data_IF_632829620563
#
_entry.id   IF_632829620563
#
_cell.length_a   1.000
_cell.length_b   1.000
_cell.length_c   1.000
_cell.angle_alpha   90.00
_cell.angle_beta   90.00
_cell.angle_gamma   90.00
#
_symmetry.space_group_name_H-M   'P 1'
#
loop_
_entity.id
_entity.type
_entity.pdbx_description
1 polymer ?
#
# COMPACT_ATOMS: atom_id res chain seq x y z
N UNK A 1 -1.13 15.06 9.51
CA UNK A 1 -0.07 14.33 9.48
C UNK A 1 1.31 14.30 10.01
N UNK A 2 1.49 15.59 10.10
CA UNK A 2 3.09 16.23 10.84
C UNK A 2 2.94 15.80 12.49
N UNK A 3 1.15 16.00 13.25
CA UNK A 3 1.32 16.14 14.76
C UNK A 3 1.79 14.27 15.10
N UNK A 4 1.04 13.85 14.22
CA UNK A 4 1.42 12.22 13.93
C UNK A 4 3.09 11.75 13.96
N UNK A 5 3.45 12.33 12.87
CA UNK A 5 4.60 12.07 12.45
C UNK A 5 5.85 12.57 13.70
N UNK A 6 5.60 13.62 14.51
CA UNK A 6 6.28 13.87 15.47
C UNK A 6 5.77 13.42 16.42
N UNK A 7 5.02 12.94 16.97
CA UNK A 7 4.47 11.89 18.24
C UNK A 7 5.11 10.50 17.78
N UNK A 8 5.58 9.80 16.37
CA UNK A 8 6.05 8.55 16.04
C UNK A 8 7.91 8.64 16.64
N UNK A 9 7.97 9.46 16.29
CA UNK A 9 9.29 10.03 15.75
C UNK A 9 9.56 10.52 17.75
N UNK A 10 9.26 10.95 18.27
CA UNK A 10 9.24 11.43 19.81
C UNK A 10 9.54 9.59 20.82
N UNK A 11 8.38 8.80 20.07
CA UNK A 11 8.00 7.44 20.37
C UNK A 11 9.33 6.57 19.95
N UNK A 12 9.83 6.63 18.89
CA UNK A 12 11.13 5.99 18.45
C UNK A 12 12.32 6.59 19.10
N UNK A 13 12.56 7.80 19.68
CA UNK A 13 13.86 8.46 20.16
C UNK A 13 13.24 7.60 22.00
N UNK A 14 12.41 7.82 22.62
CA UNK A 14 11.99 7.04 23.66
C UNK A 14 12.13 5.56 23.59
N UNK A 15 12.10 4.55 23.06
CA UNK A 15 12.00 3.25 22.80
C UNK A 15 13.22 2.91 22.51
N UNK A 16 14.14 3.70 22.66
CA UNK A 16 15.79 3.64 22.63
C UNK A 16 16.31 1.89 22.01
N UNK A 17 15.70 1.98 20.50
CA UNK A 17 15.54 -0.02 19.94
C UNK A 17 17.34 0.60 19.87
N UNK A 18 17.75 -0.91 19.68
CA UNK A 18 18.79 -1.12 19.45
C UNK A 18 19.38 -0.80 18.14
N UNK A 19 20.29 -0.05 18.18
CA UNK A 19 20.71 0.62 16.65
C UNK A 19 21.72 -1.00 15.94
N UNK A 20 21.89 -1.68 16.66
CA UNK A 20 22.54 -2.47 15.91
C UNK A 20 22.19 -3.48 15.52
N UNK A 21 21.13 -4.24 15.83
CA UNK A 21 19.73 -5.02 15.19
C UNK A 21 19.19 -4.11 14.21
N UNK A 22 18.48 -3.14 14.35
CA UNK A 22 18.36 -2.00 13.25
C UNK A 22 18.98 -1.67 12.22
N UNK A 23 20.11 -1.81 12.48
CA UNK A 23 21.34 -1.45 11.20
C UNK A 23 21.18 -2.73 9.98
N UNK A 24 21.51 -4.05 11.19
CA UNK A 24 21.69 -5.62 10.41
C UNK A 24 20.56 -5.66 9.77
N UNK A 25 18.89 -5.82 10.75
CA UNK A 25 17.96 -5.71 9.22
C UNK A 25 18.15 -5.41 8.48
N UNK A 26 18.24 -4.01 8.24
CA UNK A 26 18.49 -2.90 7.21
C UNK A 26 18.79 -3.17 6.40
N UNK A 27 20.54 -3.95 6.40
CA UNK A 27 21.30 -4.46 5.41
C UNK A 27 20.99 -5.83 5.11
N UNK A 28 20.91 -6.81 5.91
CA UNK A 28 20.44 -8.25 6.11
C UNK A 28 18.89 -8.71 6.54
N UNK A 29 18.31 -8.44 5.19
CA UNK A 29 17.06 -9.27 5.13
C UNK A 29 16.76 -10.71 5.46
N UNK A 30 16.14 -11.19 6.09
CA UNK A 30 16.22 -12.77 6.63
C UNK A 30 14.63 -12.63 6.68
N UNK A 31 14.43 -13.49 5.41
CA UNK A 31 12.95 -13.66 4.85
C UNK A 31 12.38 -15.09 5.14
N UNK A 32 11.62 -15.48 6.10
CA UNK A 32 11.06 -16.58 6.24
C UNK A 32 9.51 -17.06 5.47
N UNK A 33 9.52 -18.25 5.52
CA UNK A 33 8.26 -18.03 4.37
C UNK A 33 6.68 -17.56 4.68
N UNK A 34 6.76 -17.61 5.80
CA UNK A 34 5.88 -17.03 6.40
C UNK A 34 5.73 -15.33 6.97
N UNK A 35 6.64 -14.53 6.55
CA UNK A 35 7.13 -13.32 6.27
C UNK A 35 7.26 -12.51 5.28
N UNK A 36 7.15 -13.53 3.73
CA UNK A 36 7.35 -12.99 2.63
C UNK A 36 5.49 -12.51 2.31
N UNK A 37 4.70 -13.01 2.65
CA UNK A 37 3.41 -12.27 2.17
C UNK A 37 3.74 -10.71 3.40
N UNK A 38 3.76 -11.06 4.31
CA UNK A 38 3.97 -9.72 5.02
C UNK A 38 4.71 -8.51 4.91
N UNK A 39 5.89 -9.11 3.57
CA UNK A 39 6.83 -8.30 3.24
C UNK A 39 6.13 -8.14 1.88
N UNK A 40 5.48 -8.35 1.29
CA UNK A 40 4.73 -8.25 0.20
C UNK A 40 3.52 -7.43 0.01
N UNK A 41 3.01 -7.23 1.20
CA UNK A 41 1.87 -6.22 1.54
C UNK A 41 2.60 -4.89 1.76
N UNK A 42 3.32 -4.59 2.36
CA UNK A 42 4.14 -3.70 2.81
C UNK A 42 4.99 -2.75 1.16
N UNK A 43 5.37 -4.03 0.63
CA UNK A 43 5.70 -3.11 -0.26
C UNK A 43 4.41 -2.59 -1.28
N UNK A 44 3.21 -3.44 -1.67
CA UNK A 44 2.43 -3.16 -2.14
C UNK A 44 1.63 -2.08 -2.19
N UNK A 45 1.47 -2.13 -0.68
CA UNK A 45 1.07 -0.33 0.34
C UNK A 45 2.21 0.82 -0.38
N UNK A 46 3.44 0.37 -0.31
CA UNK A 46 4.54 1.49 -0.44
C UNK A 46 4.25 1.78 -2.03
N UNK A 47 3.93 0.66 -2.68
CA UNK A 47 3.96 1.35 -4.30
C UNK A 47 2.67 1.21 -4.67
N UNK A 48 1.73 1.85 -4.65
CA UNK A 48 0.47 2.03 -5.12
C UNK A 48 0.53 2.75 -6.88
N UNK A 49 0.02 1.70 -7.55
CA UNK A 49 0.26 2.48 -9.25
C UNK A 49 -0.68 3.43 -9.58
N UNK A 50 -1.52 4.06 -8.73
CA UNK A 50 -2.31 5.33 -8.37
C UNK A 50 -1.45 6.17 -8.57
N UNK A 51 -0.89 6.03 -7.66
CA UNK A 51 0.95 7.34 -7.14
C UNK A 51 1.50 7.75 -8.36
N UNK A 52 1.81 6.54 -9.10
CA UNK A 52 3.04 6.52 -10.46
C UNK A 52 1.80 7.83 -11.47
N UNK A 53 0.26 7.21 -11.53
CA UNK A 53 -0.32 8.42 -12.41
C UNK A 53 -0.89 9.73 -11.77
N UNK A 54 -0.61 10.10 -10.91
CA UNK A 54 -0.87 11.26 -10.02
C UNK A 54 0.17 12.22 -10.06
N UNK A 55 1.57 11.00 -9.83
CA UNK A 55 2.91 12.41 -9.63
C UNK A 55 3.29 12.67 -11.37
N UNK A 56 3.26 11.92 -12.29
CA UNK A 56 3.43 12.08 -13.87
C UNK A 56 2.48 13.33 -13.82
N UNK A 57 0.60 13.36 -13.49
CA UNK A 57 0.55 14.41 -13.65
C UNK A 57 0.53 15.98 -12.80
N UNK A 58 0.72 15.54 -11.12
CA UNK A 58 1.44 16.79 -10.44
C UNK A 58 2.43 17.61 -11.26
N UNK A 59 3.38 16.60 -11.76
CA UNK A 59 4.78 17.46 -12.46
C UNK A 59 4.37 18.40 -13.44
N UNK A 60 2.85 18.32 -14.76
CA UNK A 60 2.10 18.77 -15.30
C UNK A 60 1.71 19.97 -14.74
N UNK A 61 1.29 19.68 -13.39
CA UNK A 61 0.77 21.49 -13.29
C UNK A 61 1.96 22.60 -12.95
N UNK A 62 3.01 22.24 -12.85
CA UNK A 62 4.25 23.24 -12.81
C UNK A 62 4.14 24.11 -14.26
N UNK A 63 4.32 25.08 -14.69
CA UNK A 63 4.15 25.74 -16.02
C UNK A 63 5.66 25.94 -15.93
N UNK A 64 6.04 25.18 -17.10
CA UNK A 64 7.56 24.55 -17.00
C UNK A 64 7.64 24.91 -19.09
N UNK A 65 8.46 25.69 -19.42
CA UNK A 65 8.53 26.10 -21.07
C UNK A 65 9.78 24.67 -22.00
N UNK A 66 8.59 23.76 -22.41
CA UNK A 66 9.55 22.95 -22.59
C UNK A 66 10.58 22.83 -23.70
N UNK A 67 10.80 23.79 -24.59
CA UNK A 67 12.00 24.54 -25.13
C UNK A 67 13.28 24.90 -24.68
N UNK A 68 12.61 25.20 -23.33
CA UNK A 68 14.53 25.52 -22.57
C UNK A 68 15.18 24.10 -22.05
N UNK A 69 15.74 23.53 -22.72
CA UNK A 69 16.65 21.91 -21.67
C UNK A 69 17.02 22.64 -20.55
N UNK A 70 17.77 23.71 -20.03
CA UNK A 70 18.34 23.80 -19.09
C UNK A 70 17.28 23.45 -18.05
N UNK A 71 16.13 24.73 -18.05
CA UNK A 71 14.48 25.01 -17.05
C UNK A 71 14.17 23.26 -17.14
N UNK A 72 14.03 22.52 -17.86
CA UNK A 72 13.51 21.50 -18.00
C UNK A 72 14.48 20.42 -16.78
N UNK A 73 15.22 20.46 -16.95
CA UNK A 73 16.65 19.34 -16.53
C UNK A 73 16.65 19.90 -14.88
N UNK A 74 16.57 21.53 -14.65
CA UNK A 74 16.75 22.12 -13.85
C UNK A 74 15.17 21.59 -12.60
N UNK A 75 14.11 21.58 -13.49
CA UNK A 75 12.64 21.33 -12.68
C UNK A 75 12.38 19.55 -12.49
N UNK A 76 13.70 18.90 -13.39
CA UNK A 76 13.84 17.25 -13.37
C UNK A 76 14.39 16.98 -11.40
N UNK A 77 15.49 17.79 -11.63
CA UNK A 77 16.01 18.12 -10.40
C UNK A 77 15.81 18.39 -8.99
N UNK A 78 14.70 19.05 -9.06
CA UNK A 78 13.60 19.89 -8.16
C UNK A 78 12.99 18.48 -7.94
N UNK A 79 12.42 18.08 -8.91
CA UNK A 79 11.16 17.00 -8.30
C UNK A 79 11.59 15.65 -7.81
N UNK A 80 13.19 15.44 -8.68
CA UNK A 80 13.91 14.50 -8.17
C UNK A 80 13.87 14.38 -6.61
N UNK A 81 14.59 15.80 -6.35
CA UNK A 81 14.56 15.98 -5.24
C UNK A 81 13.64 15.75 -4.08
N UNK A 82 12.51 16.54 -4.07
CA UNK A 82 11.13 16.46 -3.57
C UNK A 82 10.43 15.16 -3.62
N UNK A 83 10.78 14.52 -4.59
CA UNK A 83 9.95 12.85 -4.68
C UNK A 83 11.15 11.81 -3.65
N UNK A 84 12.49 12.02 -3.58
CA UNK A 84 12.97 11.23 -2.91
C UNK A 84 13.22 11.78 -1.37
N UNK A 85 12.87 13.43 -0.85
CA UNK A 85 12.58 13.54 0.57
C UNK A 85 11.36 12.49 1.15
N UNK A 86 10.46 12.95 -0.05
CA UNK A 86 9.15 12.31 0.33
C UNK A 86 9.09 10.62 0.88
N UNK A 87 9.67 10.55 -0.09
CA UNK A 87 9.87 8.58 0.18
C UNK A 87 10.64 8.65 1.55
N UNK A 88 11.90 9.07 1.33
CA UNK A 88 12.67 9.24 2.49
C UNK A 88 11.73 9.18 3.69
N UNK A 89 11.41 10.23 3.85
CA UNK A 89 10.40 10.75 5.43
C UNK A 89 9.23 9.36 5.14
N UNK A 90 8.53 8.91 4.07
CA UNK A 90 7.42 8.08 4.42
C UNK A 90 8.43 6.62 4.89
N UNK A 91 9.61 6.33 4.43
CA UNK A 91 10.38 5.22 4.55
C UNK A 91 11.06 5.14 6.47
N UNK A 92 10.97 6.20 6.32
CA UNK A 92 11.42 6.63 8.19
C UNK A 92 10.48 6.66 8.88
N UNK A 93 9.03 7.00 8.47
CA UNK A 93 8.05 6.53 9.14
C UNK A 93 7.27 5.52 9.51
N UNK A 94 7.76 4.53 8.37
CA UNK A 94 7.23 3.14 8.32
C UNK A 94 8.50 1.93 9.08
N UNK A 95 9.35 2.37 9.19
CA UNK A 95 10.23 2.29 10.04
C UNK A 95 10.21 2.65 11.31
N UNK A 96 10.08 3.73 11.46
CA UNK A 96 9.66 4.15 13.12
C UNK A 96 8.66 3.17 13.73
N UNK A 97 7.66 3.56 12.88
CA UNK A 97 6.16 2.27 13.17
C UNK A 97 6.49 1.17 13.52
N UNK A 98 6.90 0.68 12.76
CA UNK A 98 7.49 -1.10 12.93
C UNK A 98 8.33 -1.82 14.05
N UNK A 99 9.53 -0.34 14.25
CA UNK A 99 10.19 -0.95 15.11
C UNK A 99 9.66 -0.40 16.63
N UNK A 100 8.79 0.25 17.08
CA UNK A 100 7.57 0.65 18.02
C UNK A 100 6.74 -0.36 18.45
N UNK A 101 6.56 -1.37 17.17
CA UNK A 101 5.30 -2.38 17.63
C UNK A 101 5.94 -3.51 17.63
N UNK A 102 7.53 -3.78 17.25
CA UNK A 102 8.24 -4.72 16.84
C UNK A 102 8.78 -5.02 18.44
N UNK A 103 9.51 -3.94 19.03
CA UNK A 103 9.50 -3.95 20.47
C UNK A 103 8.53 -4.04 21.65
N UNK A 104 7.36 -3.86 20.99
CA UNK A 104 6.48 -4.07 21.81
C UNK A 104 5.70 -5.33 22.19
N UNK A 105 5.93 -6.20 20.90
CA UNK A 105 4.72 -7.06 20.46
C UNK A 105 6.07 -8.27 20.26
N UNK A 106 6.46 -8.18 19.57
CA UNK A 106 7.55 -9.30 18.91
C UNK A 106 7.63 -10.48 20.33
N UNK A 107 7.63 -11.92 20.19
CA UNK A 107 7.87 -12.82 20.86
C UNK A 107 6.47 -13.06 21.39
N UNK A 108 5.06 -12.11 21.48
CA UNK A 108 4.38 -12.48 22.58
C UNK A 108 3.29 -13.12 21.86
N UNK A 109 1.92 -13.81 22.71
CA UNK A 109 1.21 -14.67 21.59
C UNK A 109 0.08 -13.64 21.46
N UNK A 110 -0.28 -12.39 21.42
CA UNK A 110 -0.74 -11.45 20.89
C UNK A 110 -0.36 -10.65 19.33
N UNK A 111 0.87 -11.23 19.31
CA UNK A 111 1.09 -10.40 18.22
C UNK A 111 1.00 -10.88 16.62
N UNK A 112 -0.12 -11.97 16.50
CA UNK A 112 -0.84 -12.25 15.71
C UNK A 112 -2.45 -11.22 15.69
N UNK A 113 -2.66 -11.04 16.54
CA UNK A 113 -4.09 -10.18 16.58
C UNK A 113 -4.26 -8.69 16.60
N UNK A 114 -3.12 -8.02 16.48
CA UNK A 114 -2.67 -6.77 16.52
C UNK A 114 -3.72 -6.25 15.48
N UNK A 115 -5.00 -5.71 15.43
CA UNK A 115 -5.37 -4.70 14.92
C UNK A 115 -5.58 -3.34 15.19
N UNK A 116 -5.74 -2.10 14.31
CA UNK A 116 -5.64 -0.87 13.77
C UNK A 116 -6.44 -0.12 15.25
N UNK A 117 -7.13 -1.36 16.46
CA UNK A 117 -7.61 -0.65 17.64
C UNK A 117 -7.04 -0.67 18.70
N UNK A 118 -6.64 -2.02 18.53
CA UNK A 118 -5.59 -2.68 19.56
C UNK A 118 -4.08 -1.89 19.68
N UNK A 119 -4.04 -1.38 18.69
CA UNK A 119 -2.23 -0.68 18.26
C UNK A 119 -2.71 0.72 19.26
N UNK A 120 -3.75 1.45 19.05
CA UNK A 120 -3.99 2.77 19.78
C UNK A 120 -3.72 2.55 21.09
N UNK A 121 -4.43 1.75 21.68
CA UNK A 121 -4.88 1.27 23.22
C UNK A 121 -3.29 1.07 23.89
N UNK A 122 -2.39 0.30 22.46
CA UNK A 122 -1.21 -0.23 23.29
C UNK A 122 -0.57 0.67 23.22
N UNK A 123 -0.15 1.74 22.05
CA UNK A 123 0.07 2.76 22.19
C UNK A 123 -0.15 3.85 23.34
N UNK A 124 -1.29 4.19 23.71
CA UNK A 124 -1.81 4.54 25.19
C UNK A 124 -1.22 4.30 26.38
N UNK A 125 -1.35 3.13 26.34
CA UNK A 125 -0.65 2.61 27.69
C UNK A 125 0.63 2.57 27.97
N UNK A 126 1.67 2.22 26.62
CA UNK A 126 2.78 2.58 27.24
C UNK A 126 3.69 3.72 27.28
N UNK A 127 2.95 5.02 26.16
CA UNK A 127 3.56 6.06 26.53
C UNK A 127 2.69 7.12 26.73
N UNK A 128 1.34 6.99 26.81
CA UNK A 128 0.53 7.88 27.34
C UNK A 128 0.52 7.70 28.78
N UNK A 129 1.27 7.82 29.56
CA UNK A 129 1.59 7.97 31.11
C UNK A 129 2.06 9.51 31.73
N UNK A 130 1.23 10.41 30.89
CA UNK A 130 0.66 11.74 31.54
C UNK A 130 -0.36 12.24 30.20
N UNK A 131 -0.38 13.89 30.48
CA UNK A 131 -1.30 14.47 29.30
C UNK A 131 -1.37 14.22 27.79
N UNK A 132 -0.57 13.70 27.20
CA UNK A 132 -0.32 13.36 26.03
C UNK A 132 -1.32 12.10 25.37
N UNK A 133 -2.58 12.47 24.57
CA UNK A 133 -3.53 11.44 24.57
C UNK A 133 -3.44 10.87 22.84
N UNK A 134 -2.50 9.84 22.84
CA UNK A 134 -1.80 9.07 22.16
C UNK A 134 -2.68 8.32 21.29
N UNK A 135 -4.00 8.06 21.97
CA UNK A 135 -5.03 7.11 21.43
C UNK A 135 -5.65 8.42 20.40
N UNK A 136 -5.43 9.69 20.82
CA UNK A 136 -6.80 10.57 19.99
C UNK A 136 -5.54 10.91 18.80
N UNK A 137 -4.26 11.08 19.11
CA UNK A 137 -3.11 11.57 18.08
C UNK A 137 -3.44 10.21 16.84
N UNK A 138 -3.58 8.90 17.60
CA UNK A 138 -3.55 8.01 16.36
C UNK A 138 -5.01 7.86 15.65
N UNK A 139 -5.79 8.28 16.06
CA UNK A 139 -7.50 8.35 15.79
C UNK A 139 -7.19 9.41 14.68
N UNK A 140 -6.53 10.72 14.89
CA UNK A 140 -6.97 11.74 14.27
C UNK A 140 -6.32 11.64 13.05
N UNK A 141 -4.94 11.06 13.10
CA UNK A 141 -3.94 10.47 12.13
C UNK A 141 -4.78 9.47 11.33
N UNK A 142 -5.22 8.81 11.92
CA UNK A 142 -5.98 7.67 10.88
C UNK A 142 -7.24 8.37 9.54
N UNK A 143 -7.76 8.90 10.65
CA UNK A 143 -9.04 10.04 9.93
C UNK A 143 -8.16 10.67 8.76
N UNK A 144 -7.17 11.65 9.11
CA UNK A 144 -6.23 12.71 8.07
C UNK A 144 -5.68 11.91 7.00
N UNK A 145 -5.54 10.48 7.47
CA UNK A 145 -4.37 9.57 5.81
C UNK A 145 -5.77 8.99 5.60
N UNK A 146 -7.10 8.78 6.21
CA UNK A 146 -8.47 8.48 4.68
C UNK A 146 -8.59 9.17 3.97
N UNK A 147 -8.63 11.08 4.52
CA UNK A 147 -8.89 12.16 3.58
C UNK A 147 -8.41 12.41 2.64
N UNK A 148 -6.93 12.12 3.15
CA UNK A 148 -5.46 11.97 2.32
C UNK A 148 -5.45 11.15 0.76
N UNK A 149 -5.70 10.37 1.24
CA UNK A 149 -6.13 9.27 0.14
C UNK A 149 -7.27 8.50 -0.52
N UNK A 150 -8.06 9.50 0.09
CA UNK A 150 -9.25 10.33 -0.66
C UNK A 150 -8.93 10.81 -2.13
N UNK A 151 -8.72 12.26 -1.31
CA UNK A 151 -8.16 12.86 -2.11
C UNK A 151 -7.18 13.34 -3.49
N UNK A 152 -6.13 12.09 -3.20
CA UNK A 152 -5.47 11.08 -4.18
C UNK A 152 -6.38 10.07 -4.86
N UNK A 153 -6.84 9.76 -4.54
CA UNK A 153 -7.16 9.00 -5.45
C UNK A 153 -8.68 9.37 -6.28
N UNK A 154 -9.09 10.64 -5.73
CA UNK A 154 -9.78 11.35 -6.69
C UNK A 154 -9.25 12.01 -8.04
N UNK A 155 -8.11 12.97 -7.47
CA UNK A 155 -6.88 12.98 -8.59
C UNK A 155 -6.27 12.30 -9.66
N UNK A 156 -5.82 10.93 -8.93
CA UNK A 156 -5.23 10.11 -10.08
C UNK A 156 -6.57 9.20 -11.15
N UNK A 157 -7.72 9.24 -10.22
CA UNK A 157 -8.93 8.89 -11.20
C UNK A 157 -9.22 10.15 -11.75
N UNK A 158 -9.39 11.03 -11.99
CA UNK A 158 -9.03 12.15 -13.11
C UNK A 158 -8.24 12.03 -14.16
N UNK A 159 -6.72 12.15 -13.97
CA UNK A 159 -5.98 12.18 -14.65
C UNK A 159 -5.96 10.78 -15.75
N UNK A 160 -6.85 9.32 -15.16
CA UNK A 160 -6.69 8.44 -15.89
C UNK A 160 -8.22 8.61 -16.84
N UNK A 161 -9.05 8.86 -16.15
CA UNK A 161 -10.49 9.21 -16.67
C UNK A 161 -10.26 10.65 -17.77
N UNK A 162 -9.42 11.19 -17.73
CA UNK A 162 -9.48 12.72 -18.68
C UNK A 162 -8.53 11.97 -19.88
N UNK A 163 -7.51 11.04 -19.57
CA UNK A 163 -6.83 10.46 -20.10
C UNK A 163 -6.72 9.45 -21.37
N UNK A 164 -7.04 8.49 -20.34
CA UNK A 164 -7.79 7.14 -21.23
C UNK A 164 -8.86 7.34 -21.70
N UNK A 165 -9.95 7.73 -21.39
CA UNK A 165 -11.19 7.41 -21.45
C UNK A 165 -11.95 9.07 -22.30
N UNK A 166 -11.26 9.64 -22.07
CA UNK A 166 -11.50 11.57 -22.54
C UNK A 166 -13.07 11.60 -21.85
N UNK A 167 -13.06 11.22 -20.52
CA UNK A 167 -14.79 11.49 -20.05
C UNK A 167 -14.19 12.46 -18.70
N UNK A 168 -14.67 13.45 -18.85
CA UNK A 168 -14.87 15.03 -18.10
C UNK A 168 -15.89 14.76 -17.05
N UNK A 169 -15.61 14.38 -15.90
CA UNK A 169 -17.04 14.31 -15.02
C UNK A 169 -16.44 15.13 -13.67
N UNK A 170 -17.50 15.85 -13.08
CA UNK A 170 -17.08 16.82 -11.90
C UNK A 170 -16.93 16.26 -11.02
N UNK A 171 -15.78 16.80 -10.19
CA UNK A 171 -14.73 16.14 -8.66
C UNK A 171 -15.53 15.54 -7.80
N UNK A 172 -17.24 16.07 -7.79
CA UNK A 172 -17.59 15.63 -6.36
C UNK A 172 -18.84 14.53 -6.77
N UNK A 173 -19.06 14.31 -8.23
CA UNK A 173 -19.56 13.17 -8.77
C UNK A 173 -18.30 11.99 -8.82
N UNK A 174 -17.32 12.05 -9.17
CA UNK A 174 -16.33 10.78 -9.28
C UNK A 174 -15.95 10.38 -7.88
N UNK A 175 -16.09 11.36 -6.69
CA UNK A 175 -15.60 11.09 -5.08
C UNK A 175 -16.99 10.18 -5.22
N UNK A 176 -17.78 10.84 -4.84
CA UNK A 176 -19.41 10.08 -4.76
C UNK A 176 -19.12 8.82 -5.33
N UNK A 177 -19.11 8.75 -7.10
CA UNK A 177 -19.09 7.08 -7.07
C UNK A 177 -18.07 6.43 -7.02
N UNK A 178 -16.92 6.98 -6.57
CA UNK A 178 -15.34 6.02 -6.41
C UNK A 178 -15.89 5.71 -4.95
N UNK A 179 -16.26 6.28 -3.73
CA UNK A 179 -16.93 6.39 -2.31
C UNK A 179 -17.75 5.17 -2.64
N UNK A 180 -18.60 5.13 -3.11
CA UNK A 180 -20.22 4.33 -3.36
C UNK A 180 -19.96 3.19 -3.43
N UNK A 181 -18.82 2.84 -4.26
CA UNK A 181 -18.65 1.36 -4.98
C UNK A 181 -17.14 0.69 -3.88
N UNK A 182 -16.63 1.98 -3.02
CA UNK A 182 -15.66 1.31 -1.86
C UNK A 182 -16.55 0.83 -0.90
N UNK A 183 -17.64 1.56 -0.61
CA UNK A 183 -18.44 1.83 0.93
C UNK A 183 -19.24 0.59 0.76
N UNK A 184 -19.62 0.79 -0.29
CA UNK A 184 -21.17 -0.15 -0.96
C UNK A 184 -20.75 -1.80 -0.26
N UNK A 185 -19.45 -2.49 -0.76
CA UNK A 185 -19.35 -3.98 -0.63
C UNK A 185 -18.65 -4.28 1.05
N UNK A 186 -18.29 -3.00 1.15
CA UNK A 186 -18.08 -2.85 2.51
C UNK A 186 -18.87 -2.89 3.55
N UNK A 187 -19.68 -2.44 3.47
CA UNK A 187 -21.31 -2.54 4.53
C UNK A 187 -21.98 -3.74 4.41
N UNK A 188 -22.11 -3.88 2.73
CA UNK A 188 -22.87 -5.50 2.41
C UNK A 188 -22.24 -6.35 3.49
N UNK A 189 -20.92 -6.84 3.26
CA UNK A 189 -20.09 -7.64 3.58
C UNK A 189 -20.78 -7.61 5.48
N UNK A 190 -20.12 -6.77 5.92
CA UNK A 190 -20.61 -6.23 7.36
C UNK A 190 -21.53 -6.47 8.06
N UNK A 191 -22.97 -6.01 7.02
CA UNK A 191 -24.11 -6.62 7.58
C UNK A 191 -24.20 -8.33 7.51
N UNK A 192 -23.81 -8.55 5.98
CA UNK A 192 -24.30 -10.02 5.95
C UNK A 192 -23.92 -11.22 6.41
N UNK A 193 -22.75 -10.66 7.08
CA UNK A 193 -21.21 -11.49 7.39
C UNK A 193 -21.14 -10.99 8.89
N UNK A 194 -22.19 -11.19 9.96
CA UNK A 194 -22.16 -10.73 11.59
C UNK A 194 -21.08 -10.89 11.90
N UNK A 195 -19.86 -9.71 12.13
CA UNK A 195 -18.58 -9.51 12.70
C UNK A 195 -17.45 -11.33 12.65
N UNK A 196 -17.74 -11.93 11.39
CA UNK A 196 -16.68 -12.61 11.44
C UNK A 196 -15.67 -12.03 10.31
N UNK A 197 -14.65 -12.21 11.71
CA UNK A 197 -13.22 -11.71 10.99
C UNK A 197 -12.74 -11.75 9.79
N UNK A 198 -13.01 -13.34 10.07
CA UNK A 198 -12.29 -14.24 8.50
C UNK A 198 -13.12 -13.61 7.19
N UNK A 199 -14.24 -13.15 7.04
CA UNK A 199 -14.86 -12.25 6.06
C UNK A 199 -14.25 -11.07 5.38
N UNK A 200 -13.70 -10.32 6.46
CA UNK A 200 -12.78 -9.31 5.97
C UNK A 200 -11.81 -9.28 5.60
N UNK A 201 -11.23 -10.32 6.57
CA UNK A 201 -9.29 -10.51 5.98
C UNK A 201 -9.55 -11.30 4.34
N UNK A 202 -10.75 -12.23 4.39
CA UNK A 202 -10.93 -12.51 2.68
C UNK A 202 -10.78 -11.49 1.98
N UNK A 203 -12.00 -10.29 2.33
CA UNK A 203 -12.35 -8.90 1.48
C UNK A 203 -10.73 -8.44 0.92
N UNK A 204 -9.64 -8.14 2.36
CA UNK A 204 -8.70 -7.59 2.24
C UNK A 204 -7.73 -8.59 1.32
N UNK A 205 -7.53 -9.98 1.61
CA UNK A 205 -6.57 -10.41 0.49
C UNK A 205 -7.03 -9.92 -0.99
N UNK A 206 -8.17 -9.94 -1.19
CA UNK A 206 -9.23 -10.03 -2.82
C UNK A 206 -8.47 -8.62 -3.07
N UNK A 207 -8.52 -7.54 -1.74
CA UNK A 207 -7.87 -6.24 -2.49
C UNK A 207 -6.56 -6.24 -2.90
N UNK A 208 -5.50 -6.54 -1.87
CA UNK A 208 -4.60 -6.79 -1.96
C UNK A 208 -3.88 -7.61 -3.69
N UNK A 209 -4.58 -8.76 -3.52
CA UNK A 209 -4.56 -9.67 -5.14
C UNK A 209 -5.00 -8.64 -6.49
N UNK A 210 -6.43 -7.43 -6.14
CA UNK A 210 -6.52 -6.52 -7.26
C UNK A 210 -5.22 -5.82 -7.50
N UNK A 211 -4.85 -5.61 -5.98
CA UNK A 211 -3.53 -3.99 -6.64
C UNK A 211 -2.53 -4.59 -7.03
N UNK A 212 -2.20 -6.32 -6.29
CA UNK A 212 -0.92 -6.48 -7.21
C UNK A 212 -1.06 -6.83 -8.82
N UNK A 213 -2.44 -7.07 -9.42
CA UNK A 213 -2.29 -7.65 -10.59
C UNK A 213 -2.04 -6.21 -11.12
N UNK A 214 -2.86 -5.35 -11.14
CA UNK A 214 -2.70 -3.91 -11.60
C UNK A 214 -1.18 -3.03 -11.50
N UNK A 215 -0.40 -3.46 -10.94
CA UNK A 215 1.53 -3.06 -11.00
C UNK A 215 2.09 -2.94 -12.03
N UNK A 216 2.02 -4.03 -12.62
CA UNK A 216 2.22 -4.24 -13.95
C UNK A 216 1.98 -3.32 -15.22
N UNK A 217 0.65 -3.26 -15.24
CA UNK A 217 0.33 -2.71 -15.79
C UNK A 217 -0.07 -1.43 -15.73
N UNK A 218 0.65 -0.54 -15.00
CA UNK A 218 1.38 0.41 -14.66
C UNK A 218 2.84 0.87 -15.04
N UNK A 219 3.54 -0.21 -14.69
CA UNK A 219 4.91 0.16 -14.54
C UNK A 219 5.44 -0.16 -16.66
N UNK A 220 4.86 -0.95 -16.26
CA UNK A 220 5.56 -1.52 -18.86
C UNK A 220 4.98 -0.55 -19.00
N UNK A 221 4.01 0.00 -19.32
CA UNK A 221 3.61 1.44 -19.97
C UNK A 221 5.04 2.38 -19.75
N UNK A 222 5.16 2.98 -18.60
CA UNK A 222 5.37 3.88 -17.67
C UNK A 222 7.04 3.27 -18.26
N UNK A 223 7.55 2.50 -18.29
CA UNK A 223 9.21 2.23 -18.66
C UNK A 223 9.18 1.86 -20.01
N UNK A 224 8.15 1.82 -20.75
CA UNK A 224 8.29 1.63 -21.87
C UNK A 224 8.56 3.06 -23.17
N UNK A 225 7.71 3.98 -22.26
CA UNK A 225 7.35 5.43 -22.26
C UNK A 225 8.71 6.20 -21.87
N UNK A 226 9.32 6.38 -21.43
CA UNK A 226 10.46 6.61 -20.54
C UNK A 226 11.99 6.24 -21.39
N UNK A 227 11.69 4.70 -21.55
CA UNK A 227 12.88 4.60 -22.48
C UNK A 227 12.82 4.79 -24.18
N UNK A 228 11.82 5.76 -24.40
CA UNK A 228 11.86 5.92 -26.08
C UNK A 228 12.57 7.26 -26.35
N UNK A 229 13.20 7.22 -26.88
CA UNK A 229 14.08 8.16 -27.18
C UNK A 229 12.96 9.48 -28.54
N UNK A 230 12.09 9.15 -28.84
CA UNK A 230 10.99 9.39 -29.47
C UNK A 230 10.28 10.67 -28.96
N UNK A 231 9.77 9.91 -27.49
CA UNK A 231 9.80 10.90 -26.91
C UNK A 231 10.08 11.34 -25.49
N UNK A 232 11.01 11.24 -24.55
CA UNK A 232 12.30 11.86 -24.26
C UNK A 232 12.85 12.63 -24.80
N UNK A 233 13.46 12.25 -26.09
CA UNK A 233 14.83 13.13 -26.65
C UNK A 233 15.85 13.02 -25.44
N UNK A 234 16.81 13.74 -25.48
CA UNK A 234 17.77 13.72 -24.35
C UNK A 234 17.54 13.70 -23.12
N UNK A 235 16.21 13.71 -22.54
CA UNK A 235 16.42 12.96 -20.97
C UNK A 235 15.87 11.49 -20.87
N UNK A 236 16.05 10.91 -21.81
CA UNK A 236 15.94 9.18 -21.75
C UNK A 236 16.73 8.60 -20.52
N UNK A 237 15.94 7.78 -20.18
CA UNK A 237 16.71 6.78 -18.76
C UNK A 237 17.78 6.17 -19.34
N UNK A 238 18.70 6.28 -18.55
CA UNK A 238 19.60 5.19 -18.54
C UNK A 238 19.15 3.35 -18.81
N UNK A 239 19.84 2.69 -19.55
CA UNK A 239 19.30 1.58 -19.43
C UNK A 239 19.34 0.27 -18.29
N UNK A 240 20.35 0.79 -17.27
CA UNK A 240 20.51 0.55 -16.25
C UNK A 240 19.36 0.61 -15.22
N UNK A 241 18.37 1.61 -15.62
CA UNK A 241 17.57 1.95 -14.59
C UNK A 241 16.19 1.12 -15.61
N UNK A 242 16.28 1.16 -16.78
CA UNK A 242 15.35 0.46 -17.01
C UNK A 242 15.28 -1.08 -16.86
N UNK A 243 16.32 -1.84 -16.95
CA UNK A 243 16.46 -3.15 -16.97
C UNK A 243 16.03 -3.75 -15.28
N UNK A 244 16.51 -2.34 -14.08
CA UNK A 244 16.16 -2.68 -13.17
C UNK A 244 14.62 -2.70 -12.73
N UNK A 245 13.92 -1.41 -13.64
CA UNK A 245 12.77 -1.30 -13.46
C UNK A 245 11.88 -2.47 -14.09
N UNK A 246 11.89 -3.23 -15.15
CA UNK A 246 11.48 -4.05 -15.81
C UNK A 246 11.83 -5.44 -15.31
N UNK A 247 12.87 -6.07 -14.24
CA UNK A 247 13.24 -6.81 -13.41
C UNK A 247 12.58 -6.43 -12.12
N UNK A 248 12.61 -5.80 -11.32
CA UNK A 248 11.32 -5.35 -10.51
C UNK A 248 10.28 -5.06 -10.76
N UNK A 249 9.65 -5.25 -11.51
CA UNK A 249 7.94 -5.30 -12.02
C UNK A 249 8.19 -6.63 -12.26
N UNK A 250 8.34 -7.41 -13.08
CA UNK A 250 8.63 -9.00 -13.09
C UNK A 250 8.64 -9.50 -11.78
N UNK A 251 9.45 -9.26 -10.96
CA UNK A 251 9.48 -10.10 -9.24
C UNK A 251 8.16 -9.39 -8.75
N UNK A 252 7.76 -8.46 -8.36
CA UNK A 252 6.39 -7.96 -8.12
C UNK A 252 5.43 -8.72 -9.05
N UNK A 253 5.74 -8.75 -10.40
CA UNK A 253 4.87 -9.64 -11.00
C UNK A 253 4.44 -11.24 -10.54
N UNK A 254 5.81 -11.63 -10.67
CA UNK A 254 5.64 -13.06 -10.30
C UNK A 254 5.46 -13.65 -9.00
N UNK A 255 5.35 -12.71 -7.91
CA UNK A 255 5.14 -12.65 -6.35
C UNK A 255 3.70 -12.11 -6.21
N UNK A 256 3.33 -11.27 -6.86
CA UNK A 256 1.84 -10.93 -6.91
C UNK A 256 0.80 -12.48 -7.32
N UNK A 257 1.35 -13.05 -8.24
CA UNK A 257 0.69 -14.46 -9.18
C UNK A 257 0.89 -15.16 -8.44
N UNK A 258 1.91 -15.48 -7.58
CA UNK A 258 2.37 -16.77 -6.64
C UNK A 258 1.31 -16.54 -5.33
N UNK A 259 1.27 -15.17 -5.15
CA UNK A 259 0.65 -15.38 -4.34
C UNK A 259 -1.23 -15.64 -4.22
N UNK A 260 -1.56 -14.98 -5.58
CA UNK A 260 -2.84 -15.11 -6.16
C UNK A 260 -3.38 -16.95 -6.65
N UNK A 261 -1.79 -17.68 -7.35
CA UNK A 261 -1.73 -19.44 -6.89
C UNK A 261 -2.25 -19.68 -5.80
N UNK A 262 -1.28 -19.78 -4.63
CA UNK A 262 -1.24 -19.76 -3.55
C UNK A 262 -2.81 -19.98 -2.80
N UNK A 263 -3.06 -18.74 -2.87
CA UNK A 263 -4.99 -18.37 -2.51
C UNK A 263 -5.99 -19.18 -2.91
N UNK A 264 -5.75 -19.20 -4.05
CA UNK A 264 -6.59 -19.83 -5.18
C UNK A 264 -6.30 -21.71 -5.17
N UNK A 265 -5.04 -22.12 -4.79
CA UNK A 265 -5.14 -23.57 -3.94
C UNK A 265 -5.55 -24.09 -2.92
N UNK A 266 -5.23 -22.70 -1.99
CA UNK A 266 -5.62 -22.95 -0.48
C UNK A 266 -7.64 -23.21 -0.42
N UNK A 267 -7.82 -22.19 -0.98
CA UNK A 267 -9.52 -22.20 -1.74
C UNK A 267 -10.01 -23.46 -2.42
N UNK A 268 -9.08 -24.09 -3.21
CA UNK A 268 -9.52 -25.55 -3.77
C UNK A 268 -9.39 -26.57 -2.97
N UNK A 269 -8.62 -26.22 -1.74
CA UNK A 269 -8.40 -27.34 -1.04
C UNK A 269 -9.10 -27.03 0.24
N UNK A 270 -9.50 -26.19 0.80
CA UNK A 270 -11.12 -25.98 1.61
C UNK A 270 -12.21 -26.01 1.20
N UNK A 271 -12.13 -26.14 -0.21
CA UNK A 271 -13.75 -26.12 -0.81
C UNK A 271 -14.12 -27.36 -1.02
N UNK A 272 -13.11 -27.98 -1.59
CA UNK A 272 -13.23 -29.42 -1.50
C UNK A 272 -13.30 -30.23 -0.09
N UNK A 273 -13.84 -30.05 1.22
CA UNK A 273 -13.73 -30.58 2.19
C UNK A 273 -15.73 -29.98 2.28
N UNK A 274 -16.37 -29.42 1.45
CA UNK A 274 -17.72 -29.46 2.50
C UNK A 274 -17.98 -30.25 1.10
N UNK A 275 -17.58 -30.29 0.19
CA UNK A 275 -18.59 -31.17 -0.81
C UNK A 275 -18.61 -33.00 -0.45
N UNK A 276 -17.78 -32.87 0.27
CA UNK A 276 -17.84 -34.55 1.10
C UNK A 276 -18.63 -34.84 1.90
N UNK A 277 -19.18 -34.21 2.81
CA UNK A 277 -19.61 -34.04 3.91
C UNK A 277 -21.15 -33.72 3.61
N UNK A 278 -21.54 -33.56 2.37
CA UNK A 278 -22.77 -33.19 1.84
C UNK A 278 -23.39 -34.72 0.98
N UNK A 279 -22.45 -35.27 0.41
CA UNK A 279 -22.39 -36.36 -0.05
C UNK A 279 -22.34 -37.50 0.64
N UNK A 280 -21.70 -37.94 2.13
CA UNK A 280 -22.36 -38.90 2.83
C UNK A 280 -23.36 -38.97 4.26
N UNK A 281 -23.99 -37.76 3.91
CA UNK A 281 -25.34 -37.30 4.94
C UNK A 281 -27.00 -37.95 3.49
N UNK A 282 -26.47 -38.40 2.40
CA UNK A 282 -27.71 -38.47 1.58
C UNK A 282 -27.86 -40.28 1.03
N UNK A 283 -26.63 -41.11 1.35
CA UNK A 283 -26.59 -42.10 1.13
C UNK A 283 -27.14 -42.98 2.48
N UNK A 284 -27.80 -42.47 3.13
CA UNK A 284 -28.15 -43.20 4.86
C UNK A 284 -29.85 -42.77 4.60
N UNK A 285 -30.61 -42.21 3.61
CA UNK A 285 -32.26 -42.11 3.33
C UNK A 285 -32.31 -43.16 2.75
N UNK A 286 -31.55 -43.95 2.26
CA UNK A 286 -32.08 -44.24 0.63
C UNK A 286 -31.74 -46.32 1.04
N UNK A 287 -31.64 -46.59 2.76
CA UNK A 287 -31.70 -48.49 3.03
C UNK A 287 -32.82 -48.50 3.66
#
# INVERSE_FOLDING_TARGET
MTAMALSFAWMFIDTRPSGEELTLGLFIPRLSANTIQKAVGVVGCVITPHNVFLYSALVQSRKIDPTKKGKVQEALNYYTIESSTAVLVSFTLNLAVTTIFAKGFYGTSRAENIGLVNAGQYLQERYGRGSFPILYIWGVGLLAAGQSSTMTGTYAGQFIMEGFLNLRMKKWVRSVITRSCAIIPTIVVAVLFNRSQDSLDSLNEWLNVVQGMQIPFAIIPLLTLVSNERIMGVFKIGTTIEVHGFVFGIVVFMVASGYVGFIAYLISRHGGGQSKLSASGFSRLEG
#
